data_IF_568482956960
#
_entry.id   IF_568482956960
#
_cell.length_a   1.000
_cell.length_b   1.000
_cell.length_c   1.000
_cell.angle_alpha   90.00
_cell.angle_beta   90.00
_cell.angle_gamma   90.00
#
_symmetry.space_group_name_H-M   'P 1'
#
loop_
_entity.id
_entity.type
_entity.pdbx_description
1 polymer ?
#
# COMPACT_ATOMS: atom_id res chain seq x y z
N UNK A 1 17.17 4.97 5.07
CA UNK A 1 16.86 5.92 4.43
C UNK A 1 15.14 6.34 5.62
N UNK A 2 14.93 7.96 6.13
CA UNK A 2 13.84 8.05 6.29
C UNK A 2 12.36 7.95 5.77
N UNK A 3 11.40 7.80 6.40
CA UNK A 3 9.92 7.89 5.52
C UNK A 3 10.04 9.25 4.16
N UNK A 4 10.74 10.83 5.11
CA UNK A 4 10.57 11.61 4.04
C UNK A 4 11.48 11.05 3.22
N UNK A 5 12.47 10.67 3.20
CA UNK A 5 13.05 10.22 1.88
C UNK A 5 12.77 9.56 0.87
N UNK A 6 11.73 8.25 1.29
CA UNK A 6 11.29 7.46 0.60
C UNK A 6 9.83 7.89 0.25
N UNK A 7 9.45 9.15 0.44
CA UNK A 7 8.82 9.92 0.05
C UNK A 7 8.74 10.33 -1.05
N UNK A 8 9.86 10.86 -0.92
CA UNK A 8 10.79 12.08 -1.86
C UNK A 8 10.92 11.11 -3.00
N UNK A 9 11.48 9.76 -3.09
CA UNK A 9 12.03 9.13 -3.93
C UNK A 9 10.61 8.10 -4.83
N UNK A 10 9.77 8.13 -3.94
CA UNK A 10 8.30 7.79 -4.36
C UNK A 10 7.60 8.72 -5.58
N UNK A 11 7.32 9.94 -4.97
CA UNK A 11 7.07 10.88 -5.90
C UNK A 11 7.53 10.98 -6.86
N UNK A 12 8.91 11.48 -6.72
CA UNK A 12 9.65 11.92 -8.27
C UNK A 12 10.08 10.73 -8.70
N UNK A 13 9.98 9.53 -8.78
CA UNK A 13 10.18 8.60 -9.45
C UNK A 13 11.64 8.37 -9.51
N UNK A 14 12.46 8.79 -9.22
CA UNK A 14 13.93 9.11 -9.39
C UNK A 14 14.76 8.27 -8.62
N UNK A 15 14.77 6.73 -8.98
CA UNK A 15 15.08 5.58 -8.93
C UNK A 15 16.54 5.32 -9.24
N UNK A 16 16.84 6.46 -10.00
CA UNK A 16 18.50 5.62 -10.40
C UNK A 16 19.43 5.90 -9.07
N UNK A 17 20.31 4.48 -9.69
CA UNK A 17 21.03 4.33 -8.13
C UNK A 17 22.68 5.04 -8.47
N UNK A 18 22.57 6.23 -8.35
CA UNK A 18 23.82 7.24 -7.92
C UNK A 18 23.91 7.89 -6.80
N UNK A 19 25.22 8.29 -6.38
CA UNK A 19 25.45 9.27 -5.06
C UNK A 19 24.94 10.69 -5.49
N UNK A 20 24.70 11.19 -6.21
CA UNK A 20 24.14 12.16 -7.08
C UNK A 20 22.84 11.98 -6.85
N UNK A 21 21.95 11.13 -6.96
CA UNK A 21 20.43 11.22 -6.52
C UNK A 21 20.57 11.14 -5.34
N UNK A 22 21.17 10.53 -4.61
CA UNK A 22 21.00 10.28 -2.98
C UNK A 22 21.74 11.35 -2.70
N UNK A 23 21.95 12.39 -2.89
CA UNK A 23 22.28 13.89 -2.32
C UNK A 23 21.03 14.58 -2.88
N UNK A 24 20.47 14.67 -3.83
CA UNK A 24 19.20 15.21 -4.20
C UNK A 24 17.99 14.79 -3.22
N UNK A 25 18.05 14.12 -3.03
CA UNK A 25 16.67 13.03 -2.44
C UNK A 25 17.11 13.91 -1.01
N UNK A 26 18.02 13.57 -0.03
CA UNK A 26 18.44 14.03 1.78
C UNK A 26 17.79 15.45 0.80
N UNK A 27 18.56 16.39 0.21
CA UNK A 27 18.05 17.95 0.13
C UNK A 27 16.46 18.24 0.12
N UNK A 28 15.92 17.55 -0.72
CA UNK A 28 14.21 17.44 -1.27
C UNK A 28 13.28 17.15 0.39
N UNK A 29 14.05 16.23 0.56
CA UNK A 29 13.79 15.75 1.93
C UNK A 29 13.99 16.88 3.44
N UNK A 30 14.71 17.26 3.26
CA UNK A 30 15.01 18.44 4.76
C UNK A 30 14.01 19.63 3.72
N UNK A 31 13.61 19.80 2.80
CA UNK A 31 13.32 20.93 2.00
C UNK A 31 11.28 20.78 2.59
N UNK A 32 11.18 19.10 2.12
CA UNK A 32 9.98 19.29 2.95
C UNK A 32 9.17 19.18 4.42
N UNK A 33 10.81 18.57 4.77
CA UNK A 33 10.38 18.75 6.53
C UNK A 33 10.68 20.08 7.14
N UNK A 34 10.79 20.96 6.26
CA UNK A 34 10.88 22.63 6.54
C UNK A 34 9.29 23.52 6.02
N UNK A 35 8.78 22.99 5.10
CA UNK A 35 7.23 23.20 4.77
C UNK A 35 6.06 22.64 5.38
N UNK A 36 6.22 21.34 5.50
CA UNK A 36 5.12 20.26 6.07
C UNK A 36 5.22 19.76 7.75
N UNK A 37 4.37 19.61 8.29
CA UNK A 37 4.30 18.75 9.39
C UNK A 37 5.08 17.51 8.99
N UNK A 38 5.02 16.57 10.70
CA UNK A 38 5.33 15.45 10.34
C UNK A 38 4.13 14.98 10.36
N UNK A 39 2.94 14.82 10.24
CA UNK A 39 1.62 13.99 10.49
C UNK A 39 1.29 14.53 8.59
N UNK A 40 1.10 15.49 8.20
CA UNK A 40 1.24 15.77 6.81
C UNK A 40 2.41 14.72 6.05
N UNK A 41 3.67 14.93 6.23
CA UNK A 41 4.35 13.99 6.15
C UNK A 41 3.99 12.40 5.87
N UNK A 42 3.41 12.05 6.74
CA UNK A 42 3.44 11.21 6.78
C UNK A 42 1.79 10.11 6.35
N UNK A 43 0.72 10.91 6.42
CA UNK A 43 -0.24 11.23 5.62
C UNK A 43 0.20 10.62 4.02
N UNK A 44 0.73 11.52 3.70
CA UNK A 44 1.06 11.11 2.14
C UNK A 44 2.15 10.24 2.07
N UNK A 45 3.18 9.89 2.81
CA UNK A 45 3.99 8.40 3.00
C UNK A 45 2.89 7.28 2.66
N UNK A 46 1.97 7.33 3.93
CA UNK A 46 0.57 6.28 3.51
C UNK A 46 0.13 5.75 2.17
N UNK A 47 -0.28 7.38 1.42
CA UNK A 47 -0.74 7.56 0.68
C UNK A 47 -0.20 7.11 -0.44
N UNK A 48 1.32 6.83 -1.00
CA UNK A 48 2.00 6.74 -1.87
C UNK A 48 2.66 5.86 -1.67
N UNK A 49 3.21 4.97 -0.55
CA UNK A 49 3.89 3.62 -0.81
C UNK A 49 2.99 2.77 -0.99
N UNK A 50 4.04 1.68 -1.75
CA UNK A 50 3.37 0.23 -2.18
C UNK A 50 3.65 -0.62 -1.31
N UNK A 51 2.05 -1.59 -1.67
CA UNK A 51 1.60 -2.48 -0.68
C UNK A 51 1.87 -3.90 -1.15
N UNK A 52 2.44 -4.19 -2.98
CA UNK A 52 2.38 -4.66 -3.47
C UNK A 52 1.88 -4.92 -4.80
N UNK A 53 2.54 -5.53 -5.57
CA UNK A 53 1.93 -5.36 -7.09
C UNK A 53 1.28 -4.27 -7.41
N UNK A 54 -0.12 -4.03 -7.77
CA UNK A 54 0.06 -2.30 -8.15
C UNK A 54 -0.58 -1.60 -7.02
N UNK A 55 -0.93 -2.24 -5.81
CA UNK A 55 -1.58 -1.67 -4.60
C UNK A 55 -0.82 -0.05 -3.95
N UNK A 56 -0.79 0.61 -4.18
CA UNK A 56 -0.31 1.79 -3.64
C UNK A 56 -1.68 2.64 -2.79
N UNK A 57 -0.98 2.95 -1.37
CA UNK A 57 -1.72 3.81 -0.77
C UNK A 57 -2.60 2.77 0.50
N UNK A 58 -2.65 3.07 1.74
CA UNK A 58 -2.60 2.54 2.62
C UNK A 58 -4.41 2.07 2.78
N UNK A 59 -4.96 2.83 1.89
CA UNK A 59 -6.24 2.98 1.91
C UNK A 59 -6.82 1.52 1.09
N UNK A 60 -6.05 1.52 0.16
CA UNK A 60 -6.37 0.35 -1.09
C UNK A 60 -5.75 -1.16 -0.15
N UNK A 61 -4.68 -0.94 0.16
CA UNK A 61 -4.19 -2.28 1.04
C UNK A 61 -5.12 -2.78 2.25
N UNK A 62 -5.41 -1.37 3.13
CA UNK A 62 -6.57 -2.20 3.71
C UNK A 62 -8.30 -2.66 3.10
N UNK A 63 -8.45 -2.12 1.94
CA UNK A 63 -9.48 -2.76 1.15
C UNK A 63 -9.53 -4.01 0.36
N UNK A 64 -8.27 -4.39 -0.62
CA UNK A 64 -7.56 -5.34 -0.71
C UNK A 64 -7.33 -6.74 -0.06
N UNK A 65 -6.62 -6.59 1.19
CA UNK A 65 -5.99 -7.67 1.80
C UNK A 65 -6.91 -7.88 3.42
N UNK A 66 -7.95 -6.97 3.38
CA UNK A 66 -8.91 -7.05 4.92
C UNK A 66 -10.19 -6.77 4.28
N UNK A 67 -10.66 -6.58 3.18
CA UNK A 67 -12.00 -5.72 2.80
C UNK A 67 -12.82 -4.65 3.64
N UNK A 68 -11.63 -3.75 4.44
CA UNK A 68 -12.19 -2.78 5.24
C UNK A 68 -11.74 -1.30 5.08
N UNK A 69 -12.18 -0.16 5.42
CA UNK A 69 -11.87 0.79 5.61
C UNK A 69 -10.66 0.85 6.30
N UNK A 70 -9.20 1.78 6.20
CA UNK A 70 -8.26 1.74 6.89
C UNK A 70 -8.67 2.56 8.13
N UNK A 71 -9.84 2.90 8.77
CA UNK A 71 -10.49 3.46 9.84
C UNK A 71 -10.31 2.61 10.87
N UNK A 72 -10.87 1.44 10.44
CA UNK A 72 -11.67 0.12 11.08
C UNK A 72 -10.43 -1.10 11.25
N UNK A 73 -9.71 -0.94 10.61
CA UNK A 73 -8.29 -2.27 11.20
C UNK A 73 -8.19 -1.85 12.60
N UNK A 74 -7.95 -3.04 12.98
CA UNK A 74 -7.04 -3.18 14.27
C UNK A 74 -5.98 -3.67 14.37
N UNK A 75 -5.01 -3.98 15.56
CA UNK A 75 -4.06 -3.91 16.13
C UNK A 75 -3.47 -4.56 14.99
N UNK A 76 -3.52 -5.78 14.77
CA UNK A 76 -2.95 -7.11 14.43
C UNK A 76 -2.78 -6.69 12.89
N UNK A 77 -4.18 -5.91 12.10
CA UNK A 77 -4.01 -5.70 10.98
C UNK A 77 -3.15 -4.75 10.35
N UNK A 78 -3.20 -3.73 11.34
CA UNK A 78 -2.55 -2.62 10.88
C UNK A 78 -1.07 -2.64 10.81
N UNK A 79 -0.73 -3.70 12.00
CA UNK A 79 0.59 -4.37 11.83
C UNK A 79 1.15 -5.19 10.68
N UNK A 80 0.21 -6.17 10.48
CA UNK A 80 0.26 -6.57 9.11
C UNK A 80 0.13 -5.52 7.70
N UNK A 81 0.00 -4.90 7.61
CA UNK A 81 0.22 -3.55 6.65
C UNK A 81 1.45 -2.96 6.65
N UNK A 82 1.17 -2.73 7.91
CA UNK A 82 3.04 -2.13 8.07
C UNK A 82 4.22 -2.46 8.46
N UNK A 83 4.09 -4.33 8.04
CA UNK A 83 5.25 -5.05 7.47
C UNK A 83 5.70 -4.74 6.14
N UNK A 84 4.48 -4.78 5.41
CA UNK A 84 4.56 -4.85 3.90
C UNK A 84 5.41 -3.99 2.98
N UNK A 85 5.64 -2.63 3.43
CA UNK A 85 6.84 -1.83 2.96
C UNK A 85 8.08 -2.12 2.67
N UNK A 86 8.62 -2.78 3.68
CA UNK A 86 9.99 -3.41 4.40
C UNK A 86 10.08 -4.22 2.42
N UNK A 87 9.45 -4.73 1.91
CA UNK A 87 9.81 -5.60 0.82
C UNK A 87 8.55 -6.48 0.42
N UNK A 88 7.80 -5.17 -0.58
CA UNK A 88 6.29 -5.44 -1.26
C UNK A 88 5.85 -6.57 -1.88
N UNK A 89 6.97 -7.28 -2.89
CA UNK A 89 6.99 -8.39 -3.47
C UNK A 89 6.57 -9.66 -2.75
N UNK A 90 7.23 -9.43 -1.44
CA UNK A 90 7.28 -10.81 -0.47
C UNK A 90 6.52 -10.56 0.77
N UNK A 91 6.56 -9.44 1.21
CA UNK A 91 5.73 -9.26 2.68
C UNK A 91 4.04 -9.63 2.18
N UNK A 92 3.46 -9.21 1.03
CA UNK A 92 2.47 -8.86 0.78
C UNK A 92 1.76 -10.03 0.87
N UNK A 93 0.21 -10.26 1.95
CA UNK A 93 -0.54 -11.78 2.06
C UNK A 93 -0.62 -12.71 0.99
N UNK A 94 -1.04 -12.11 -0.48
CA UNK A 94 -0.85 -12.78 -1.53
C UNK A 94 0.34 -12.87 -2.22
N UNK A 95 1.77 -12.52 -1.82
CA UNK A 95 2.42 -13.14 -2.59
C UNK A 95 3.15 -14.79 -2.57
N UNK A 96 3.53 -14.98 -3.50
CA UNK A 96 3.14 -16.80 -3.88
C UNK A 96 4.06 -17.17 -5.08
N UNK A 97 3.63 -18.35 -5.41
CA UNK A 97 4.38 -18.35 -6.99
C UNK A 97 3.65 -20.04 -7.23
N UNK A 98 3.86 -20.11 -8.70
CA UNK A 98 3.43 -21.38 -9.25
C UNK A 98 3.93 -21.94 -9.04
N UNK A 99 3.86 -23.30 -9.07
CA UNK A 99 4.70 -24.85 -8.95
C UNK A 99 4.56 -25.14 -9.39
N UNK A 100 5.94 -25.42 -11.18
CA UNK A 100 6.14 -25.91 -12.26
C UNK A 100 6.00 -27.28 -12.44
N UNK A 101 5.75 -27.80 -11.64
CA UNK A 101 5.37 -29.38 -11.59
C UNK A 101 3.76 -29.74 -11.03
N UNK A 102 3.16 -28.89 -10.26
CA UNK A 102 1.89 -29.04 -10.03
C UNK A 102 1.24 -28.31 -10.93
N UNK A 103 0.98 -26.93 -11.07
CA UNK A 103 0.25 -25.50 -11.75
C UNK A 103 0.17 -25.11 -10.73
N UNK A 104 0.25 -25.47 -9.56
CA UNK A 104 -0.38 -24.92 -8.16
C UNK A 104 0.02 -23.84 -7.36
N UNK A 105 -0.54 -22.66 -7.27
CA UNK A 105 -0.68 -21.46 -6.54
C UNK A 105 0.02 -21.84 -4.72
N UNK A 106 1.60 -21.46 -4.63
CA UNK A 106 1.96 -21.18 -3.30
C UNK A 106 2.55 -19.92 -3.19
N UNK A 107 0.93 -19.84 -1.90
CA UNK A 107 0.96 -19.17 -0.73
C UNK A 107 2.27 -18.92 0.03
N UNK A 108 3.23 -17.79 -0.27
CA UNK A 108 4.03 -17.96 1.01
C UNK A 108 4.02 -16.46 1.85
N UNK A 109 3.46 -15.58 1.06
CA UNK A 109 3.14 -13.98 1.93
C UNK A 109 2.54 -13.55 2.93
N UNK A 110 1.39 -14.94 3.37
CA UNK A 110 0.70 -14.84 4.44
C UNK A 110 2.13 -15.16 5.66
N UNK A 111 3.12 -16.07 5.38
CA UNK A 111 3.62 -16.57 6.54
C UNK A 111 4.91 -15.48 6.89
N UNK A 112 5.33 -15.32 5.59
CA UNK A 112 6.00 -13.95 5.70
C UNK A 112 5.93 -12.93 6.26
N UNK A 113 4.92 -12.44 6.13
CA UNK A 113 3.83 -11.65 6.59
C UNK A 113 3.43 -11.44 8.54
N UNK A 114 3.29 -12.60 8.30
CA UNK A 114 3.03 -13.16 9.74
C UNK A 114 4.18 -13.26 10.89
N UNK A 115 5.26 -13.26 10.26
CA UNK A 115 6.68 -13.53 10.76
C UNK A 115 7.42 -11.84 10.96
N UNK A 116 7.00 -11.33 9.95
CA UNK A 116 7.58 -9.76 10.12
C UNK A 116 6.24 -8.96 10.99
N UNK A 117 5.44 -9.38 11.10
CA UNK A 117 3.88 -8.34 11.88
C UNK A 117 4.22 -8.66 13.27
N UNK A 118 4.91 -9.82 13.91
CA UNK A 118 5.35 -10.23 14.87
C UNK A 118 6.39 -9.43 15.32
N UNK A 119 7.49 -8.76 14.99
CA UNK A 119 8.45 -7.82 14.90
C UNK A 119 7.58 -6.47 14.86
N UNK A 120 6.87 -5.99 13.67
CA UNK A 120 6.50 -4.50 14.04
C UNK A 120 5.58 -4.17 15.32
N UNK A 121 4.55 -5.22 15.81
CA UNK A 121 3.98 -5.87 17.24
C UNK A 121 4.94 -5.44 18.08
N UNK A 122 5.71 -6.05 18.77
CA UNK A 122 6.84 -5.64 19.33
C UNK A 122 7.62 -4.61 19.51
N UNK A 123 7.59 -3.71 18.08
CA UNK A 123 8.27 -2.51 18.16
C UNK A 123 7.21 -1.08 18.62
N UNK A 124 6.19 -1.81 18.34
CA UNK A 124 4.63 -1.02 19.11
C UNK A 124 4.65 -1.07 20.34
N UNK A 125 4.79 -2.05 21.13
CA UNK A 125 4.90 -1.93 22.63
C UNK A 125 5.98 -1.62 23.32
N UNK A 126 7.06 -1.75 22.06
CA UNK A 126 8.74 -1.48 23.01
C UNK A 126 8.39 0.08 22.95
N UNK A 127 7.97 1.04 22.04
CA UNK A 127 8.08 2.80 21.99
C UNK A 127 6.31 2.69 22.87
N UNK A 128 5.72 2.21 23.08
CA UNK A 128 4.68 2.23 23.69
C UNK A 128 3.50 3.20 23.48
N UNK A 129 3.51 2.71 22.08
CA UNK A 129 2.14 2.42 21.39
C UNK A 129 0.87 1.48 21.76
N UNK A 130 1.05 0.57 22.22
CA UNK A 130 0.56 -0.39 22.88
C UNK A 130 0.74 -0.82 23.92
N UNK A 131 -0.48 -1.59 24.59
CA UNK A 131 0.08 -1.94 25.88
C UNK A 131 0.66 -3.48 25.88
N UNK A 132 1.05 -4.38 27.11
CA UNK A 132 1.55 -5.54 26.84
C UNK A 132 0.16 -6.49 26.43
N UNK A 133 -1.13 -6.35 27.32
CA UNK A 133 -2.29 -7.03 26.87
C UNK A 133 -2.69 -6.88 25.24
N UNK A 134 -2.68 -5.83 24.86
CA UNK A 134 -2.72 -5.34 23.27
C UNK A 134 -1.85 -6.24 22.71
N UNK A 135 -0.38 -6.38 22.83
CA UNK A 135 0.37 -6.82 22.32
C UNK A 135 0.19 -8.24 21.91
N UNK A 136 -0.03 -8.87 23.21
CA UNK A 136 -0.26 -10.32 23.45
C UNK A 136 -1.33 -10.54 22.69
N UNK A 137 -2.58 -9.91 22.53
CA UNK A 137 -4.08 -10.39 21.86
C UNK A 137 -3.20 -10.10 20.38
N UNK A 138 -3.17 -9.29 19.76
CA UNK A 138 -2.62 -9.18 18.40
C UNK A 138 -1.50 -10.22 18.09
N UNK A 139 -0.76 -10.90 19.05
CA UNK A 139 0.00 -11.21 18.40
C UNK A 139 -1.05 -13.06 18.00
N UNK A 140 -1.36 -13.13 19.18
CA UNK A 140 -2.21 -14.72 19.04
C UNK A 140 -3.34 -14.68 17.93
N UNK A 141 -4.18 -13.41 17.11
CA UNK A 141 -4.63 -12.94 16.67
C UNK A 141 -4.57 -13.90 15.17
N UNK A 142 -6.04 -14.84 14.59
CA UNK A 142 -5.54 -14.92 13.14
C UNK A 142 -6.40 -13.86 12.38
N UNK A 143 -5.36 -13.53 11.39
CA UNK A 143 -6.01 -12.54 10.47
C UNK A 143 -7.07 -13.14 9.33
N UNK A 144 -7.54 -12.75 8.90
CA UNK A 144 -8.95 -13.40 8.12
C UNK A 144 -8.41 -12.03 6.85
N UNK A 145 -7.89 -12.78 5.81
CA UNK A 145 -7.93 -12.14 4.37
C UNK A 145 -9.05 -12.26 3.29
N UNK A 146 -9.21 -11.39 2.96
CA UNK A 146 -10.52 -11.35 1.09
C UNK A 146 -10.14 -12.55 0.65
N UNK A 147 -8.78 -12.91 0.87
CA UNK A 147 -8.60 -14.52 -0.03
C UNK A 147 -8.81 -16.23 0.66
N UNK A 148 -9.35 -15.60 1.70
CA UNK A 148 -9.64 -16.60 2.42
C UNK A 148 -11.14 -17.46 2.41
N UNK A 149 -11.32 -18.49 2.62
CA UNK A 149 -12.49 -19.41 2.36
C UNK A 149 -14.08 -18.81 3.86
N UNK A 150 -13.31 -18.30 4.60
CA UNK A 150 -14.17 -17.62 5.76
C UNK A 150 -14.62 -16.27 5.46
N UNK A 151 -13.55 -15.34 4.33
CA UNK A 151 -14.22 -13.80 4.19
C UNK A 151 -15.28 -14.35 3.26
N UNK A 152 -15.10 -15.06 2.23
CA UNK A 152 -15.86 -15.56 1.19
C UNK A 152 -17.68 -15.61 1.62
N UNK A 153 -17.39 -16.96 2.67
CA UNK A 153 -18.82 -17.24 3.19
C UNK A 153 -19.54 -16.05 3.67
N UNK A 154 -18.72 -15.53 4.15
CA UNK A 154 -19.15 -13.92 5.40
C UNK A 154 -19.69 -12.72 4.46
N UNK A 155 -18.97 -13.06 3.27
CA UNK A 155 -19.30 -11.73 2.39
C UNK A 155 -19.66 -12.43 0.69
N UNK A 156 -20.68 -12.93 0.79
CA UNK A 156 -20.88 -13.73 -0.57
C UNK A 156 -21.29 -12.76 -1.53
N UNK A 157 -21.57 -11.58 -1.35
CA UNK A 157 -21.80 -10.50 -2.52
C UNK A 157 -21.15 -9.53 -2.43
N UNK A 158 -20.20 -9.73 -2.29
CA UNK A 158 -18.94 -8.76 -2.25
C UNK A 158 -17.93 -9.62 -3.88
N UNK A 159 -18.75 -8.92 -4.69
CA UNK A 159 -18.19 -9.33 -5.89
C UNK A 159 -16.69 -7.85 -6.07
N UNK A 160 -15.45 -7.93 -5.54
CA UNK A 160 -14.42 -7.56 -5.09
C UNK A 160 -14.07 -7.23 -6.81
N UNK A 161 -15.23 -6.61 -7.72
CA UNK A 161 -14.72 -6.31 -8.52
C UNK A 161 -14.00 -4.91 -9.07
N UNK A 162 -13.95 -4.33 -8.20
CA UNK A 162 -12.35 -3.48 -8.04
C UNK A 162 -11.10 -3.95 -7.39
N UNK A 163 -11.21 -5.14 -7.26
CA UNK A 163 -9.99 -5.86 -7.04
C UNK A 163 -9.04 -6.72 -7.82
N UNK A 164 -9.90 -7.45 -8.88
CA UNK A 164 -9.21 -8.24 -9.33
C UNK A 164 -8.41 -7.93 -10.62
N UNK A 165 -7.03 -8.49 -11.00
CA UNK A 165 -6.11 -8.05 -11.58
C UNK A 165 -6.96 -8.21 -13.40
N UNK A 166 -7.93 -8.46 -13.45
CA UNK A 166 -8.37 -8.78 -15.00
C UNK A 166 -9.44 -7.70 -14.96
N UNK A 167 -9.90 -6.83 -13.84
CA UNK A 167 -10.45 -5.96 -14.17
C UNK A 167 -10.32 -4.57 -14.42
N UNK A 168 -8.75 -4.20 -14.82
CA UNK A 168 -8.40 -3.10 -15.96
C UNK A 168 -8.97 -3.29 -17.04
N UNK A 169 -10.30 -2.99 -17.47
CA UNK A 169 -10.83 -3.20 -18.68
C UNK A 169 -10.39 -1.70 -19.09
N UNK A 170 -10.47 -1.63 -20.62
CA UNK A 170 -9.71 -0.77 -21.55
C UNK A 170 -10.28 0.67 -21.48
N UNK A 171 -11.63 0.19 -20.60
CA UNK A 171 -12.77 1.93 -20.23
C UNK A 171 -11.87 2.14 -18.54
N UNK A 172 -11.44 1.94 -17.68
CA UNK A 172 -10.68 2.27 -17.03
C UNK A 172 -9.42 2.65 -16.83
N UNK A 173 -8.40 1.87 -18.18
CA UNK A 173 -7.37 2.43 -18.39
C UNK A 173 -7.43 3.63 -18.97
N UNK A 174 -8.58 3.86 -20.03
CA UNK A 174 -8.80 5.24 -20.70
C UNK A 174 -9.53 5.91 -19.58
N UNK A 175 -10.33 5.93 -19.11
CA UNK A 175 -11.07 6.70 -18.12
C UNK A 175 -9.19 7.29 -16.96
N UNK A 176 -8.25 6.44 -16.72
CA UNK A 176 -7.46 7.18 -15.88
C UNK A 176 -6.45 7.73 -16.96
N UNK A 177 -6.17 7.69 -17.80
CA UNK A 177 -5.96 8.37 -19.26
C UNK A 177 -6.11 9.68 -19.61
N UNK A 178 -7.80 9.91 -19.43
CA UNK A 178 -8.36 11.27 -19.61
C UNK A 178 -8.15 11.65 -18.91
N UNK A 179 -8.37 11.33 -17.62
CA UNK A 179 -8.45 12.30 -16.72
C UNK A 179 -6.96 12.57 -16.64
N UNK A 180 -5.66 11.90 -16.29
CA UNK A 180 -4.70 12.47 -16.07
C UNK A 180 -4.00 13.41 -17.30
N UNK A 181 -4.16 13.53 -18.45
CA UNK A 181 -4.50 14.59 -19.37
C UNK A 181 -5.28 15.85 -18.85
N UNK A 182 -6.60 15.65 -18.18
CA UNK A 182 -6.95 16.56 -17.57
C UNK A 182 -6.13 17.47 -16.63
N UNK A 183 -5.27 16.50 -16.07
CA UNK A 183 -4.77 17.07 -15.10
C UNK A 183 -3.26 17.89 -15.26
N UNK A 184 -2.58 17.35 -16.37
CA UNK A 184 -1.43 17.68 -16.82
C UNK A 184 -2.10 19.01 -17.34
N UNK A 185 -3.42 19.46 -18.32
CA UNK A 185 -3.02 20.54 -18.81
C UNK A 185 -3.90 21.22 -17.88
N UNK A 186 -4.61 21.15 -16.79
CA UNK A 186 -5.19 22.22 -15.40
C UNK A 186 -3.95 22.36 -14.25
N UNK A 187 -3.04 21.57 -14.51
CA UNK A 187 -2.17 21.95 -13.10
C UNK A 187 -0.77 21.97 -13.47
N UNK A 188 -0.40 22.19 -15.19
CA UNK A 188 0.68 21.84 -15.67
C UNK A 188 1.84 20.95 -15.12
N UNK A 189 0.98 19.69 -14.83
CA UNK A 189 2.08 18.95 -14.26
C UNK A 189 2.54 17.89 -15.69
N UNK A 190 3.50 16.83 -14.97
CA UNK A 190 4.39 16.25 -16.14
C UNK A 190 3.45 14.95 -15.87
N UNK A 191 2.94 13.63 -17.39
CA UNK A 191 2.39 12.78 -16.81
C UNK A 191 2.45 11.74 -16.08
N UNK A 192 3.93 12.32 -15.55
CA UNK A 192 4.02 10.71 -14.22
C UNK A 192 3.77 11.11 -12.95
N UNK A 193 3.85 12.86 -12.72
CA UNK A 193 2.82 13.47 -11.92
C UNK A 193 1.95 13.34 -11.79
N UNK A 194 0.59 13.07 -13.28
CA UNK A 194 -0.56 13.31 -12.92
C UNK A 194 -1.09 12.13 -12.51
N UNK A 195 -0.20 10.70 -12.96
CA UNK A 195 -1.06 9.95 -13.06
C UNK A 195 -0.50 9.54 -11.37
N UNK A 196 0.62 9.74 -10.72
CA UNK A 196 1.17 9.73 -9.39
C UNK A 196 0.10 10.38 -8.52
N UNK A 197 -0.49 11.47 -8.65
CA UNK A 197 -2.02 11.75 -7.93
C UNK A 197 -2.66 11.45 -8.15
N UNK A 198 -3.21 10.97 -9.36
CA UNK A 198 -4.33 9.93 -9.23
C UNK A 198 -4.56 8.96 -8.21
N UNK A 199 -3.05 8.06 -8.28
CA UNK A 199 -3.34 6.93 -7.29
C UNK A 199 -3.14 7.92 -6.14
N UNK A 200 -2.66 8.80 -5.80
CA UNK A 200 -2.95 8.84 -4.24
C UNK A 200 -3.82 9.98 -3.71
N UNK A 201 -4.70 10.43 -4.62
CA UNK A 201 -5.79 11.63 -4.57
C UNK A 201 -7.52 11.06 -4.25
N UNK A 202 -7.20 9.41 -4.13
CA UNK A 202 -8.89 8.90 -3.81
C UNK A 202 -9.49 9.43 -4.57
N UNK A 203 -9.96 10.07 -6.34
CA UNK A 203 -10.31 10.06 -6.66
C UNK A 203 -11.57 9.47 -6.97
N UNK A 204 -12.59 9.68 -7.29
CA UNK A 204 -13.89 8.52 -7.66
C UNK A 204 -13.94 9.33 -8.88
N UNK A 205 -13.70 8.21 -10.14
CA UNK A 205 -14.10 8.17 -11.44
C UNK A 205 -14.80 7.13 -12.02
N UNK A 206 -16.27 8.39 -12.27
CA UNK A 206 -17.76 7.62 -12.93
C UNK A 206 -17.98 7.89 -14.28
N UNK A 207 -17.52 6.54 -14.56
CA UNK A 207 -17.66 6.55 -16.35
C UNK A 207 -19.40 6.59 -16.17
N UNK A 208 -19.89 6.45 -17.55
CA UNK A 208 -21.27 6.72 -18.22
C UNK A 208 -21.46 5.30 -19.07
N UNK A 209 -20.65 4.55 -19.12
CA UNK A 209 -20.72 3.35 -19.95
C UNK A 209 -21.08 2.24 -18.53
#
# INVERSE_FOLDING_TARGET
>A
STITQQLVKNITGDDVQSPARKIREIFRAMELEQNYSKDEILENYLNYIGFGGPINGVQLASQKYFGKDVSELDIAEAASLAAIPKSPNTLNPFAGYEDEATGEFINTGKEDNKARQKYVLLQMYDNGSITYDEYQAALNEELIFTDSDEYQETHPEEDNEYLSAEATSWVVDTAIYEFADYLEKTYNLTSNEAIARINAGGYQIATTV
#
